data_IF_604200237355
#
_entry.id   IF_604200237355
#
_cell.length_a   1.000
_cell.length_b   1.000
_cell.length_c   1.000
_cell.angle_alpha   90.00
_cell.angle_beta   90.00
_cell.angle_gamma   90.00
#
_symmetry.space_group_name_H-M   'P 1'
#
loop_
_entity.id
_entity.type
_entity.pdbx_description
1 polymer ?
#
# COMPACT_ATOMS: atom_id res chain seq x y z
N UNK A 1 11.40 6.57 -0.59
CA UNK A 1 12.21 5.45 -0.47
C UNK A 1 11.43 4.01 -0.06
N UNK A 2 10.73 4.05 0.85
CA UNK A 2 9.80 2.58 1.19
C UNK A 2 8.89 1.65 -0.37
N UNK A 3 8.63 3.19 -1.21
CA UNK A 3 7.64 2.75 -2.45
C UNK A 3 8.38 1.90 -3.24
N UNK A 4 9.68 2.39 -3.77
CA UNK A 4 10.78 1.76 -4.34
C UNK A 4 11.67 0.84 -4.00
N UNK A 5 11.55 0.31 -2.43
CA UNK A 5 12.43 -0.64 -2.13
C UNK A 5 11.36 -1.86 -2.31
N UNK A 6 10.01 -1.41 -2.07
CA UNK A 6 8.79 -2.50 -2.44
C UNK A 6 8.88 -2.80 -3.74
N UNK A 7 9.19 -2.24 -4.70
CA UNK A 7 9.32 -2.32 -6.14
C UNK A 7 10.57 -3.02 -6.29
N UNK A 8 11.23 -3.27 -5.97
CA UNK A 8 13.01 -3.86 -5.91
C UNK A 8 12.94 -4.95 -5.31
N UNK A 9 12.24 -5.06 -3.66
CA UNK A 9 12.23 -6.61 -3.24
C UNK A 9 11.34 -7.48 -3.92
N UNK A 10 10.19 -7.27 -5.20
CA UNK A 10 8.97 -7.63 -5.70
C UNK A 10 9.99 -8.20 -6.93
N UNK A 11 10.92 -7.30 -7.80
CA UNK A 11 11.74 -7.74 -8.96
C UNK A 11 12.32 -8.94 -8.45
N UNK A 12 13.33 -8.56 -7.24
CA UNK A 12 14.02 -9.75 -6.83
C UNK A 12 13.53 -10.99 -6.66
N UNK A 13 12.55 -11.29 -6.07
CA UNK A 13 11.93 -12.03 -5.24
C UNK A 13 11.29 -12.93 -6.87
N UNK A 14 10.59 -11.86 -7.61
CA UNK A 14 10.01 -12.58 -9.27
C UNK A 14 12.02 -13.32 -9.98
N UNK A 15 12.75 -12.40 -10.26
CA UNK A 15 13.46 -13.19 -10.96
C UNK A 15 14.08 -13.86 -9.92
N UNK A 16 14.52 -14.53 -8.61
CA UNK A 16 14.81 -15.47 -8.54
C UNK A 16 14.06 -16.51 -7.93
N UNK A 17 12.84 -16.54 -8.45
CA UNK A 17 12.02 -17.83 -8.54
C UNK A 17 11.49 -17.77 -6.88
N UNK A 18 11.33 -16.59 -6.05
CA UNK A 18 11.52 -16.70 -4.56
C UNK A 18 9.54 -16.64 -4.50
N UNK A 19 8.89 -16.43 -5.26
CA UNK A 19 7.50 -16.17 -5.56
C UNK A 19 6.78 -16.84 -6.25
N UNK A 20 5.31 -17.55 -6.22
CA UNK A 20 4.56 -17.38 -7.53
C UNK A 20 3.93 -15.99 -8.23
N UNK A 21 4.69 -15.55 -9.15
CA UNK A 21 4.36 -14.07 -9.73
C UNK A 21 2.58 -13.63 -10.32
N UNK A 22 2.25 -14.95 -10.42
CA UNK A 22 0.77 -14.41 -10.57
C UNK A 22 -0.08 -14.49 -8.80
N UNK A 23 -0.11 -15.07 -7.99
CA UNK A 23 -0.26 -14.95 -6.66
C UNK A 23 0.10 -13.61 -6.35
N UNK A 24 1.41 -13.28 -6.12
CA UNK A 24 1.79 -11.71 -5.59
C UNK A 24 1.35 -11.00 -6.52
N UNK A 25 1.02 -11.04 -8.38
CA UNK A 25 0.48 -9.86 -8.76
C UNK A 25 -1.02 -9.81 -8.41
N UNK A 26 -1.92 -11.06 -7.89
CA UNK A 26 -3.21 -11.03 -7.10
C UNK A 26 -3.01 -10.25 -5.75
N UNK A 27 -2.09 -10.53 -4.82
CA UNK A 27 -1.89 -9.53 -3.39
C UNK A 27 -2.09 -8.52 -3.89
N UNK A 28 -0.98 -8.17 -5.16
CA UNK A 28 -0.39 -6.82 -5.14
C UNK A 28 -1.56 -5.77 -5.42
N UNK A 29 -3.05 -6.23 -6.42
CA UNK A 29 -4.27 -5.52 -6.68
C UNK A 29 -4.98 -5.65 -5.14
N UNK A 30 -5.22 -7.29 -4.69
CA UNK A 30 -5.90 -7.06 -3.69
C UNK A 30 -5.80 -5.85 -2.44
N UNK A 31 -4.28 -5.77 -1.95
CA UNK A 31 -3.54 -5.00 -1.04
C UNK A 31 -3.69 -3.38 -1.57
N UNK A 32 -3.93 -3.08 -3.23
CA UNK A 32 -4.21 -1.21 -3.66
C UNK A 32 -6.17 -1.44 -3.20
N UNK A 33 -6.61 -2.43 -3.85
CA UNK A 33 -7.97 -2.52 -3.61
C UNK A 33 -8.17 -2.21 -1.82
N UNK A 34 -7.96 -3.05 -1.04
CA UNK A 34 -8.35 -2.87 0.00
C UNK A 34 -7.72 -1.34 0.46
N UNK A 35 -6.84 -0.82 0.50
CA UNK A 35 -6.54 0.49 0.85
C UNK A 35 -6.99 1.53 0.13
N UNK A 36 -7.20 1.45 -1.16
CA UNK A 36 -8.25 2.68 -1.51
C UNK A 36 -10.12 2.44 -0.76
N UNK A 37 -10.48 1.26 -0.50
CA UNK A 37 -11.75 1.01 -0.09
C UNK A 37 -11.90 1.27 1.72
N UNK A 38 -10.76 1.49 2.39
CA UNK A 38 -10.80 1.93 3.80
C UNK A 38 -10.24 3.47 3.59
N UNK A 39 -9.78 4.10 2.61
CA UNK A 39 -9.70 5.56 2.89
C UNK A 39 -11.03 6.15 2.11
N UNK A 40 -11.83 5.70 0.85
CA UNK A 40 -13.12 5.84 0.48
C UNK A 40 -13.98 5.62 2.33
N UNK A 41 -13.99 4.64 2.94
CA UNK A 41 -14.66 4.75 3.65
C UNK A 41 -13.98 5.77 4.70
N UNK A 42 -13.12 5.96 4.95
CA UNK A 42 -12.60 7.27 5.82
C UNK A 42 -13.09 8.44 5.18
N UNK A 43 -13.24 8.59 3.78
CA UNK A 43 -14.05 9.82 3.24
C UNK A 43 -15.58 10.56 3.67
N UNK A 44 -15.95 9.02 3.46
CA UNK A 44 -17.81 9.28 3.52
C UNK A 44 -17.83 9.13 4.95
N UNK A 45 -17.25 8.38 5.86
CA UNK A 45 -17.09 8.90 7.73
C UNK A 45 -16.85 9.73 7.79
N UNK A 46 -15.94 10.96 7.18
CA UNK A 46 -15.77 11.95 7.74
C UNK A 46 -14.37 12.11 8.64
N UNK A 47 -13.77 11.26 8.69
CA UNK A 47 -12.71 10.90 9.37
C UNK A 47 -11.42 11.80 8.89
N UNK A 48 -11.37 11.80 7.73
CA UNK A 48 -10.24 12.96 6.96
C UNK A 48 -10.29 14.33 7.39
N UNK A 49 -11.56 14.74 8.00
CA UNK A 49 -11.65 16.24 8.40
C UNK A 49 -12.09 16.86 7.37
N UNK A 50 -12.46 18.30 7.41
CA UNK A 50 -12.80 19.44 7.00
C UNK A 50 -11.23 20.41 6.44
N UNK A 51 -10.60 20.06 6.83
CA UNK A 51 -9.26 20.88 6.78
C UNK A 51 -8.22 20.19 5.87
N UNK A 52 -8.53 20.52 4.21
CA UNK A 52 -7.29 20.44 3.76
C UNK A 52 -6.40 19.39 3.46
N UNK A 53 -5.66 20.71 4.55
CA UNK A 53 -3.89 20.05 5.01
C UNK A 53 -3.97 18.51 6.00
N UNK A 54 -4.61 18.27 7.09
CA UNK A 54 -5.04 17.52 7.91
C UNK A 54 -5.49 16.02 7.02
N UNK A 55 -6.64 16.54 6.08
CA UNK A 55 -6.74 15.70 5.46
C UNK A 55 -5.82 14.80 4.56
N UNK A 56 -5.14 15.75 3.98
CA UNK A 56 -4.10 15.00 2.94
C UNK A 56 -2.72 14.11 3.54
N UNK A 57 -2.84 15.08 4.34
CA UNK A 57 -1.50 14.60 5.79
C UNK A 57 -1.93 13.20 6.44
N UNK A 58 -3.56 12.74 6.18
CA UNK A 58 -4.05 11.29 6.88
C UNK A 58 -4.14 10.39 5.76
N UNK A 59 -4.48 10.82 4.19
CA UNK A 59 -4.31 9.73 3.57
C UNK A 59 -2.66 9.64 2.79
N UNK A 60 -1.72 10.82 3.09
CA UNK A 60 -0.05 10.42 2.98
C UNK A 60 0.39 8.69 4.34
N UNK A 61 -0.40 9.42 5.14
CA UNK A 61 -0.01 8.22 6.27
C UNK A 61 -0.78 6.89 6.12
N UNK A 62 -1.74 7.00 5.57
CA UNK A 62 -2.61 5.89 4.91
C UNK A 62 -2.07 4.79 4.52
N UNK A 63 -1.72 5.64 3.17
CA UNK A 63 -1.06 4.79 2.18
C UNK A 63 0.73 4.45 2.64
N UNK A 64 1.34 5.38 3.66
CA UNK A 64 2.76 4.87 3.76
C UNK A 64 2.47 3.70 5.10
N UNK A 65 1.51 3.62 5.79
CA UNK A 65 1.64 2.21 6.58
C UNK A 65 1.53 1.15 5.92
N UNK A 66 0.50 1.04 4.45
CA UNK A 66 0.21 -0.18 3.82
C UNK A 66 1.46 -0.43 2.79
N UNK A 67 2.45 0.91 2.77
CA UNK A 67 4.09 0.68 1.88
C UNK A 67 4.47 0.06 3.11
N UNK A 68 5.01 0.29 4.00
CA UNK A 68 5.45 -0.10 5.31
C UNK A 68 5.69 -2.11 5.72
N UNK A 69 4.50 -2.21 5.62
CA UNK A 69 3.65 -3.29 6.01
C UNK A 69 4.22 -4.23 5.37
N UNK A 70 3.92 -4.24 3.42
CA UNK A 70 4.37 -4.50 2.11
C UNK A 70 6.14 -4.61 2.20
N UNK A 71 6.74 -3.44 2.82
CA UNK A 71 8.20 -3.93 3.00
C UNK A 71 8.31 -4.94 3.87
N UNK A 72 7.92 -5.15 5.48
CA UNK A 72 7.92 -6.30 6.13
C UNK A 72 7.65 -7.60 5.52
N UNK A 73 6.84 -7.51 4.91
CA UNK A 73 6.52 -9.04 3.82
C UNK A 73 7.60 -9.28 3.30
N UNK A 74 7.98 -8.51 2.46
CA UNK A 74 8.59 -9.13 1.23
C UNK A 74 10.51 -8.89 2.44
N UNK A 75 10.58 -8.37 3.16
CA UNK A 75 12.32 -8.74 3.97
C UNK A 75 12.93 -7.25 3.68
#
# INVERSE_FOLDING_TARGET
MEASAVIGLRTARMATGGVDVAEETRLMVSEKMQAALELQAALVSGRLGSDPLAGTRKVLRHYSRKVKANRARLG
#
